data_IF_211090245530
#
_entry.id   IF_211090245530
#
_cell.length_a   1.000
_cell.length_b   1.000
_cell.length_c   1.000
_cell.angle_alpha   90.00
_cell.angle_beta   90.00
_cell.angle_gamma   90.00
#
_symmetry.space_group_name_H-M   'P 1'
#
loop_
_entity.id
_entity.type
_entity.pdbx_description
1 polymer ?
#
# COMPACT_ATOMS: atom_id res chain seq x y z
N UNK A 1 -30.09 -65.34 5.73
CA UNK A 1 -28.37 -65.17 6.11
C UNK A 1 -28.49 -63.62 5.51
N UNK A 2 -28.39 -63.31 6.81
CA UNK A 2 -27.55 -62.06 7.00
C UNK A 2 -25.91 -61.31 6.19
N UNK A 3 -26.38 -60.35 5.85
CA UNK A 3 -25.02 -59.41 5.93
C UNK A 3 -25.40 -58.33 6.15
N UNK A 4 -24.22 -58.56 7.21
CA UNK A 4 -24.50 -57.21 8.15
C UNK A 4 -23.58 -55.94 7.21
N UNK A 5 -24.30 -54.94 6.86
CA UNK A 5 -23.65 -53.59 5.97
C UNK A 5 -22.91 -53.01 7.70
N UNK A 6 -21.54 -52.68 8.15
CA UNK A 6 -21.09 -51.83 8.60
C UNK A 6 -20.91 -50.59 8.48
N UNK A 7 -21.40 -49.63 8.68
CA UNK A 7 -21.34 -48.18 8.77
C UNK A 7 -19.82 -47.93 8.44
N UNK A 8 -19.84 -47.55 7.20
CA UNK A 8 -18.24 -46.37 7.30
C UNK A 8 -18.35 -45.35 7.80
N UNK A 9 -17.84 -44.91 9.23
CA UNK A 9 -17.76 -43.82 10.14
C UNK A 9 -17.03 -42.82 9.48
N UNK A 10 -17.75 -41.60 9.14
CA UNK A 10 -16.84 -40.38 8.87
C UNK A 10 -15.70 -39.85 9.12
N UNK A 11 -14.70 -40.14 8.66
CA UNK A 11 -13.01 -39.37 9.34
C UNK A 11 -13.48 -38.23 9.91
N UNK A 12 -13.14 -38.10 11.04
CA UNK A 12 -13.08 -36.49 11.49
C UNK A 12 -12.11 -35.66 10.95
N UNK A 13 -12.47 -34.89 10.62
CA UNK A 13 -12.02 -33.29 9.70
C UNK A 13 -9.95 -33.00 10.68
N UNK A 14 -9.34 -33.21 9.87
CA UNK A 14 -8.01 -33.13 10.20
C UNK A 14 -7.98 -31.49 10.27
N UNK A 15 -8.40 -31.50 11.88
CA UNK A 15 -7.91 -29.80 12.02
C UNK A 15 -6.73 -29.67 11.59
N UNK A 16 -6.83 -28.55 11.13
CA UNK A 16 -5.69 -27.59 10.98
C UNK A 16 -5.21 -26.68 12.08
N UNK A 17 -4.65 -27.02 12.95
CA UNK A 17 -3.64 -26.71 13.87
C UNK A 17 -2.71 -25.50 13.90
N UNK A 18 -2.12 -25.73 12.51
CA UNK A 18 -0.64 -25.39 12.32
C UNK A 18 -1.05 -23.90 11.73
N UNK A 19 -2.10 -23.37 11.04
CA UNK A 19 -1.68 -22.46 10.66
C UNK A 19 -2.10 -20.87 11.18
N UNK A 20 -2.58 -20.73 12.48
CA UNK A 20 -2.64 -19.62 13.46
C UNK A 20 -2.40 -18.90 14.11
N UNK A 21 -0.88 -20.07 14.79
CA UNK A 21 0.07 -18.93 15.01
C UNK A 21 0.97 -17.70 14.20
N UNK A 22 1.20 -18.86 12.72
CA UNK A 22 2.37 -17.94 11.91
C UNK A 22 1.11 -16.66 11.17
N UNK A 23 0.08 -16.67 10.82
CA UNK A 23 -1.04 -16.11 10.35
C UNK A 23 -1.06 -14.61 11.24
N UNK A 24 -0.57 -14.81 12.57
CA UNK A 24 -0.91 -13.85 13.53
C UNK A 24 0.17 -13.32 14.01
N UNK A 25 0.92 -13.79 13.88
CA UNK A 25 2.79 -13.27 13.95
C UNK A 25 2.84 -12.01 12.40
N UNK A 26 2.45 -12.51 11.48
CA UNK A 26 2.32 -11.60 9.83
C UNK A 26 1.83 -10.54 10.51
N UNK A 27 0.05 -11.11 10.83
CA UNK A 27 -0.43 -10.19 11.09
C UNK A 27 -0.21 -8.65 11.97
N UNK A 28 0.76 -9.42 12.95
CA UNK A 28 1.06 -8.24 14.13
C UNK A 28 2.28 -7.29 13.43
N UNK A 29 3.07 -8.00 12.62
CA UNK A 29 4.32 -7.94 12.08
C UNK A 29 3.72 -6.69 10.91
N UNK A 30 3.19 -6.85 10.21
CA UNK A 30 2.26 -5.93 8.96
C UNK A 30 1.64 -4.87 9.43
N UNK A 31 0.96 -4.62 10.94
CA UNK A 31 0.62 -3.74 11.51
C UNK A 31 1.41 -2.85 12.08
N UNK A 32 2.70 -3.13 12.86
CA UNK A 32 3.60 -2.72 12.86
C UNK A 32 4.58 -1.64 11.63
N UNK A 33 4.64 -2.42 10.57
CA UNK A 33 5.31 -1.85 9.63
C UNK A 33 4.62 -0.78 9.58
N UNK A 34 3.28 -1.00 9.09
CA UNK A 34 2.16 -0.06 8.52
C UNK A 34 2.35 0.93 9.47
N UNK A 35 2.31 1.02 10.92
CA UNK A 35 2.08 2.17 12.17
C UNK A 35 3.53 2.84 11.61
N UNK A 36 4.63 2.77 11.29
CA UNK A 36 6.33 3.15 11.15
C UNK A 36 6.34 3.61 10.05
N UNK A 37 5.66 2.95 9.04
CA UNK A 37 5.45 3.60 7.62
C UNK A 37 4.58 4.88 7.73
N UNK A 38 3.84 4.89 8.20
CA UNK A 38 2.73 6.02 8.35
C UNK A 38 3.33 7.03 9.66
N UNK A 39 3.97 6.99 10.56
CA UNK A 39 4.80 7.59 11.43
C UNK A 39 5.75 8.48 10.38
N UNK A 40 6.76 7.75 9.64
CA UNK A 40 7.86 8.35 8.82
C UNK A 40 7.21 8.76 7.17
N UNK A 41 5.71 8.79 7.04
CA UNK A 41 5.07 9.52 6.35
C UNK A 41 5.25 10.88 6.74
N UNK A 42 5.04 11.18 7.92
CA UNK A 42 4.98 12.74 7.93
C UNK A 42 6.36 13.56 8.32
N UNK A 43 7.16 13.09 8.14
CA UNK A 43 8.66 13.67 7.82
C UNK A 43 8.71 13.27 6.38
N UNK A 44 8.22 12.58 5.61
CA UNK A 44 8.77 12.51 3.97
C UNK A 44 8.59 13.88 3.21
N UNK A 45 9.65 14.16 2.09
CA UNK A 45 9.42 15.36 2.16
C UNK A 45 10.00 15.00 0.48
N UNK A 46 9.05 15.10 -0.81
CA UNK A 46 9.59 14.48 -1.84
C UNK A 46 10.88 14.88 -2.48
N UNK A 47 11.20 16.67 -2.60
CA UNK A 47 12.47 16.59 -3.60
C UNK A 47 13.74 16.24 -2.22
N UNK A 48 13.25 16.12 -1.17
CA UNK A 48 14.90 15.91 -0.40
C UNK A 48 14.84 13.89 -0.49
N UNK A 49 13.79 13.08 -0.64
CA UNK A 49 14.04 11.69 0.11
C UNK A 49 13.94 11.03 -1.14
N UNK A 50 13.21 11.63 -2.22
CA UNK A 50 12.67 10.77 -3.32
C UNK A 50 13.92 10.48 -4.29
N UNK A 51 15.08 11.42 -4.42
CA UNK A 51 16.24 11.29 -5.12
C UNK A 51 17.22 9.83 -4.83
N UNK A 52 17.03 9.59 -3.67
CA UNK A 52 17.47 8.72 -2.42
C UNK A 52 17.05 7.55 -2.75
N UNK A 53 16.08 7.35 -2.81
CA UNK A 53 14.88 5.75 -2.62
C UNK A 53 14.78 5.09 -3.99
N UNK A 54 14.89 6.34 -5.48
CA UNK A 54 14.70 5.76 -6.46
C UNK A 54 15.09 6.61 -7.56
N UNK A 55 15.28 6.29 -8.79
CA UNK A 55 16.22 6.98 -9.96
C UNK A 55 14.73 7.72 -10.80
N UNK A 56 14.95 9.61 -10.59
CA UNK A 56 14.09 9.95 -11.26
C UNK A 56 14.78 11.63 -11.94
N UNK A 57 14.68 11.75 -12.88
CA UNK A 57 14.50 12.66 -13.70
C UNK A 57 14.22 14.19 -12.71
N UNK A 58 14.42 14.72 -12.98
CA UNK A 58 14.42 16.58 -12.52
C UNK A 58 13.11 16.91 -12.68
N UNK A 59 12.94 16.89 -13.79
CA UNK A 59 11.31 17.11 -14.71
C UNK A 59 10.24 16.00 -13.67
N UNK A 60 11.06 15.03 -13.36
CA UNK A 60 9.60 14.39 -13.06
C UNK A 60 9.42 14.42 -11.18
N UNK A 61 10.34 14.88 -10.97
CA UNK A 61 10.79 15.36 -9.59
C UNK A 61 9.84 16.33 -8.89
N UNK A 62 9.86 17.26 -9.99
CA UNK A 62 8.85 18.87 -10.00
C UNK A 62 7.37 19.10 -10.05
N UNK A 63 7.09 17.30 -11.26
CA UNK A 63 6.05 17.25 -11.71
C UNK A 63 4.95 16.82 -10.65
N UNK A 64 3.97 18.30 -10.49
CA UNK A 64 3.23 18.00 -9.30
C UNK A 64 1.83 17.81 -9.19
N UNK A 65 1.52 17.54 -11.17
CA UNK A 65 0.37 16.96 -11.82
C UNK A 65 -0.38 15.73 -11.15
N UNK A 66 -1.58 15.38 -10.82
CA UNK A 66 -1.89 14.07 -10.68
C UNK A 66 -1.33 12.76 -11.43
N UNK A 67 -1.22 13.25 -12.94
CA UNK A 67 -0.26 12.22 -13.92
C UNK A 67 1.14 11.46 -13.29
N UNK A 68 1.92 13.06 -12.75
CA UNK A 68 3.19 12.90 -12.77
C UNK A 68 3.34 11.89 -11.08
N UNK A 69 2.54 12.43 -10.36
CA UNK A 69 2.27 11.93 -8.78
C UNK A 69 1.99 10.17 -8.96
N UNK A 70 0.95 9.60 -9.97
CA UNK A 70 0.82 8.07 -10.25
C UNK A 70 2.35 7.79 -11.03
N UNK A 71 2.98 8.22 -11.67
CA UNK A 71 3.84 7.31 -11.88
C UNK A 71 5.05 7.36 -11.16
N UNK A 72 5.26 8.01 -10.16
CA UNK A 72 6.07 8.41 -8.53
C UNK A 72 5.67 6.99 -8.29
N UNK A 73 4.04 6.77 -7.50
CA UNK A 73 3.60 5.70 -7.09
C UNK A 73 4.18 4.87 -7.74
N UNK A 74 4.43 4.48 -8.80
CA UNK A 74 3.96 3.01 -9.76
C UNK A 74 5.32 2.92 -9.59
N UNK A 75 6.58 3.99 -9.86
CA UNK A 75 8.11 3.40 -9.39
C UNK A 75 8.22 3.31 -8.06
N UNK A 76 7.98 3.16 -7.25
CA UNK A 76 7.79 3.33 -5.37
C UNK A 76 7.35 1.95 -5.59
N UNK A 77 6.35 1.29 -6.26
CA UNK A 77 5.54 0.10 -6.06
C UNK A 77 6.41 -0.82 -6.06
N UNK A 78 7.29 -0.60 -7.44
CA UNK A 78 8.13 -1.53 -8.28
C UNK A 78 9.42 -1.39 -7.39
N UNK A 79 10.16 -0.61 -6.66
CA UNK A 79 11.11 -0.98 -5.72
C UNK A 79 10.77 -1.29 -4.71
N UNK A 80 9.83 -1.42 -4.06
CA UNK A 80 9.20 -2.25 -2.41
C UNK A 80 9.16 -3.27 -3.07
N UNK A 81 8.82 -3.93 -4.34
CA UNK A 81 8.66 -5.11 -4.68
C UNK A 81 9.88 -5.79 -4.93
N UNK A 82 10.63 -5.07 -5.57
CA UNK A 82 12.56 -5.55 -5.71
C UNK A 82 12.79 -5.95 -4.07
N UNK A 83 12.57 -5.09 -2.83
CA UNK A 83 13.44 -5.09 -1.81
C UNK A 83 12.73 -6.21 -1.08
N UNK A 84 11.23 -6.26 -1.05
CA UNK A 84 10.37 -7.74 -0.50
C UNK A 84 11.04 -8.70 -1.07
N UNK A 85 11.07 -9.05 -2.27
CA UNK A 85 12.14 -9.87 -3.21
C UNK A 85 13.02 -10.59 -2.43
N UNK A 86 14.46 -9.39 -2.28
CA UNK A 86 15.74 -9.47 -1.75
C UNK A 86 15.48 -9.85 0.01
N UNK A 87 14.38 -9.05 0.83
CA UNK A 87 14.11 -9.67 2.16
C UNK A 87 13.86 -11.08 2.12
N UNK A 88 12.82 -11.33 1.45
CA UNK A 88 12.53 -13.32 1.14
C UNK A 88 13.63 -14.78 0.72
N UNK A 89 14.61 -13.16 -0.03
CA UNK A 89 15.82 -14.20 -0.61
C UNK A 89 16.77 -14.47 0.68
N UNK A 90 16.78 -13.94 1.66
CA UNK A 90 18.04 -12.86 2.43
C UNK A 90 19.15 -12.88 1.59
N UNK A 91 18.77 -11.91 0.40
CA UNK A 91 20.01 -11.62 0.18
C UNK A 91 20.67 -10.38 0.52
N UNK A 92 22.16 -10.27 0.19
CA UNK A 92 22.70 -9.47 1.16
C UNK A 92 22.74 -7.96 1.08
N UNK A 93 22.33 -7.74 -0.07
CA UNK A 93 21.97 -6.24 -0.70
C UNK A 93 20.49 -5.70 -0.33
N UNK A 94 19.85 -6.39 0.64
CA UNK A 94 18.61 -6.22 1.30
C UNK A 94 18.76 -5.00 2.46
N UNK A 95 18.55 -3.88 2.80
CA UNK A 95 18.30 -2.83 3.41
C UNK A 95 17.06 -2.78 3.99
N UNK A 96 16.74 -2.87 5.30
CA UNK A 96 16.04 -2.64 6.19
C UNK A 96 15.33 -0.97 6.19
N UNK A 97 16.41 -0.34 6.50
CA UNK A 97 16.51 1.32 6.25
C UNK A 97 15.88 2.12 4.76
N UNK A 98 16.25 1.50 3.89
CA UNK A 98 15.87 1.69 2.28
C UNK A 98 14.19 1.59 2.46
N UNK A 99 13.88 -0.06 2.96
CA UNK A 99 12.86 -0.46 3.02
C UNK A 99 12.10 0.30 3.29
N UNK A 100 12.09 0.87 5.13
CA UNK A 100 11.09 1.84 5.77
C UNK A 100 11.24 2.92 5.12
N UNK A 101 11.80 3.64 4.21
CA UNK A 101 11.92 4.76 3.58
C UNK A 101 11.09 4.65 2.15
N UNK A 102 11.28 3.66 1.59
CA UNK A 102 10.42 3.51 0.66
C UNK A 102 8.75 3.22 0.97
N UNK A 103 8.65 2.30 1.92
CA UNK A 103 7.31 2.88 2.16
C UNK A 103 7.00 4.27 2.74
N UNK A 104 7.49 5.04 3.48
CA UNK A 104 6.91 5.97 4.03
C UNK A 104 6.45 7.04 2.33
N UNK A 105 7.41 6.90 1.69
CA UNK A 105 7.39 7.71 0.54
C UNK A 105 5.90 7.23 -0.04
N UNK A 106 6.12 6.24 -0.26
CA UNK A 106 4.82 5.81 -1.34
C UNK A 106 3.69 5.86 -0.38
N UNK A 107 3.42 5.98 0.75
CA UNK A 107 1.80 6.48 1.79
C UNK A 107 1.97 8.17 1.60
N UNK A 108 3.11 8.88 1.56
CA UNK A 108 3.39 10.23 1.56
C UNK A 108 3.01 10.34 0.36
N UNK A 109 3.33 9.52 -0.86
CA UNK A 109 2.31 10.37 -2.10
C UNK A 109 1.03 9.68 -2.32
N UNK A 110 0.67 8.38 -1.62
CA UNK A 110 -0.82 8.13 -1.93
C UNK A 110 -1.53 9.49 -0.82
N UNK A 111 -1.20 9.63 -0.02
CA UNK A 111 -1.93 10.92 0.94
C UNK A 111 -1.83 12.13 0.00
N UNK A 112 -0.79 12.33 -0.33
CA UNK A 112 -1.32 13.60 -1.34
C UNK A 112 -1.58 13.78 -2.35
N UNK A 113 -2.00 12.47 -3.26
CA UNK A 113 -3.20 12.53 -3.99
C UNK A 113 -4.37 12.32 -3.16
N UNK A 114 -4.58 11.80 -2.67
CA UNK A 114 -5.85 11.45 -1.70
C UNK A 114 -5.98 13.34 -1.28
N UNK A 115 -5.50 13.67 -1.03
CA UNK A 115 -5.55 15.32 -0.49
C UNK A 115 -6.02 16.33 -1.94
N UNK A 116 -5.26 16.12 -2.72
CA UNK A 116 -5.95 16.36 -4.62
C UNK A 116 -7.00 16.04 -4.80
N UNK A 117 -7.54 15.41 -4.67
CA UNK A 117 -8.93 14.58 -5.13
C UNK A 117 -9.62 15.49 -3.73
N UNK A 118 -9.19 15.01 -2.90
CA UNK A 118 -10.62 15.97 -2.08
C UNK A 118 -10.95 17.58 -2.08
N UNK A 119 -9.69 18.33 -2.88
CA UNK A 119 -9.59 19.76 -2.72
C UNK A 119 -10.30 19.79 -4.68
N UNK A 120 -10.17 18.84 -5.11
CA UNK A 120 -11.05 19.51 -6.37
C UNK A 120 -12.74 19.59 -6.37
N UNK A 121 -12.94 17.96 -5.38
CA UNK A 121 -14.46 17.55 -4.85
C UNK A 121 -15.00 19.09 -4.72
N UNK A 122 -14.00 19.38 -3.25
CA UNK A 122 -14.70 20.75 -2.58
C UNK A 122 -14.86 22.36 -3.82
N UNK A 123 -13.99 22.39 -4.77
CA UNK A 123 -13.89 23.47 -5.62
C UNK A 123 -14.86 23.54 -6.96
N UNK A 124 -15.67 22.43 -6.87
CA UNK A 124 -16.87 21.85 -8.09
C UNK A 124 -17.66 23.22 -7.57
N UNK A 125 -17.74 24.48 -9.01
CA UNK A 125 -19.17 25.65 -8.48
C UNK A 125 -20.24 25.13 -8.46
N UNK A 126 -20.88 25.14 -7.49
CA UNK A 126 -22.31 24.77 -7.16
C UNK A 126 -23.54 25.29 -8.59
N UNK A 127 -23.72 24.24 -9.35
CA UNK A 127 -24.66 24.48 -10.10
C UNK A 127 -25.48 25.89 -10.05
N UNK A 128 -25.15 27.30 -10.76
CA UNK A 128 -25.81 28.01 -9.97
C UNK A 128 -27.27 27.90 -11.29
N UNK A 129 -28.32 28.06 -10.11
CA UNK A 129 -29.55 27.72 -10.67
C UNK A 129 -30.35 28.85 -11.61
N UNK A 130 -31.11 28.18 -12.43
CA UNK A 130 -31.73 29.41 -13.54
C UNK A 130 -32.39 30.22 -12.53
N UNK A 131 -32.47 31.50 -12.38
CA UNK A 131 -32.96 32.34 -12.37
C UNK A 131 -34.24 32.62 -12.90
N UNK A 132 -35.47 32.39 -12.77
CA UNK A 132 -36.41 32.59 -13.45
C UNK A 132 -36.64 33.87 -13.71
N UNK A 133 -36.41 34.46 -14.96
CA UNK A 133 -36.56 36.05 -14.96
C UNK A 133 -38.32 35.81 -15.65
N UNK A 134 -39.52 36.41 -14.21
CA UNK A 134 -40.95 37.20 -14.53
C UNK A 134 -40.72 38.02 -15.36
N UNK A 135 -41.38 38.43 -16.37
CA UNK A 135 -42.11 39.17 -16.96
C UNK A 135 -41.10 40.46 -17.55
#
# INVERSE_FOLDING_TARGET
MLAESEGAKPMAGKRRLDEQPATAARAKTRRIYATMAKAGSRYYVRPRDLPKLIALWPCELEDASEAGSLRIVAKLRRALRAERRRALSGHWSYDLNRHLGLVSAYEGELARLSRAKRGFSRSAPGAAAPGVAAE
#
